data_IF_284571732690
#
_entry.id   IF_284571732690
#
_cell.length_a   1.000
_cell.length_b   1.000
_cell.length_c   1.000
_cell.angle_alpha   90.00
_cell.angle_beta   90.00
_cell.angle_gamma   90.00
#
_symmetry.space_group_name_H-M   'P 1'
#
loop_
_entity.id
_entity.type
_entity.pdbx_description
1 polymer ?
#
# COMPACT_ATOMS: atom_id res chain seq x y z
N UNK A 1 13.35 20.17 25.00
CA UNK A 1 14.58 18.80 23.79
C UNK A 1 14.77 20.65 22.75
N UNK A 2 13.84 21.06 21.85
CA UNK A 2 14.25 22.15 20.97
C UNK A 2 15.20 23.35 21.58
N UNK A 3 14.78 23.58 22.57
CA UNK A 3 15.51 24.87 23.51
C UNK A 3 16.67 24.62 24.49
N UNK A 4 16.95 23.46 24.59
CA UNK A 4 17.88 22.55 25.39
C UNK A 4 19.26 23.06 24.73
N UNK A 5 20.33 24.16 25.58
CA UNK A 5 21.28 24.21 25.16
C UNK A 5 22.31 23.70 25.11
N UNK A 6 23.00 23.42 23.97
CA UNK A 6 24.25 22.06 23.96
C UNK A 6 23.67 21.01 23.85
N UNK A 7 22.47 20.53 23.96
CA UNK A 7 21.98 19.15 23.88
C UNK A 7 22.07 18.83 22.42
N UNK A 8 22.94 17.73 21.59
CA UNK A 8 22.56 17.06 20.50
C UNK A 8 21.37 15.99 20.68
N UNK A 9 20.74 15.19 19.92
CA UNK A 9 19.75 14.70 19.96
C UNK A 9 19.85 13.37 18.40
N UNK A 10 19.79 12.41 19.13
CA UNK A 10 19.80 10.58 18.60
C UNK A 10 21.18 11.43 16.75
N UNK A 11 22.01 11.72 17.20
CA UNK A 11 23.40 11.92 16.10
C UNK A 11 23.77 10.70 15.91
N UNK A 12 23.82 9.67 16.38
CA UNK A 12 24.39 8.37 16.13
C UNK A 12 22.82 7.49 15.67
N UNK A 13 21.57 7.84 15.34
CA UNK A 13 20.86 7.05 15.11
C UNK A 13 20.65 7.46 13.67
N UNK A 14 21.05 6.71 12.76
CA UNK A 14 20.84 6.91 11.38
C UNK A 14 19.58 6.67 10.77
N UNK A 15 17.96 6.10 11.29
CA UNK A 15 17.19 5.83 11.14
C UNK A 15 16.23 7.44 11.91
N UNK A 16 16.71 7.83 13.30
CA UNK A 16 16.17 9.04 13.49
C UNK A 16 16.88 10.28 12.34
N UNK A 17 18.07 10.37 11.47
CA UNK A 17 18.05 11.22 10.53
C UNK A 17 17.55 11.36 9.36
N UNK A 18 16.52 9.93 9.09
CA UNK A 18 15.75 10.10 7.90
C UNK A 18 14.55 10.67 8.07
N UNK A 19 13.80 11.20 7.11
CA UNK A 19 12.64 12.00 7.35
C UNK A 19 11.31 11.16 7.36
N UNK A 20 11.76 10.01 7.60
CA UNK A 20 10.96 9.09 7.35
C UNK A 20 10.56 8.63 9.04
N UNK A 21 8.70 9.78 9.61
CA UNK A 21 9.13 9.59 10.55
C UNK A 21 8.09 8.32 11.83
N UNK A 22 8.89 7.36 10.54
CA UNK A 22 7.97 5.43 10.90
C UNK A 22 8.20 5.44 12.51
N UNK A 23 10.04 5.90 12.64
CA UNK A 23 10.59 5.72 13.74
C UNK A 23 10.28 6.13 15.19
N UNK A 24 9.36 7.19 15.14
CA UNK A 24 9.04 8.03 15.98
C UNK A 24 9.89 9.25 16.68
N UNK A 25 11.06 9.39 16.40
CA UNK A 25 11.96 9.47 17.26
C UNK A 25 12.55 11.00 16.75
N UNK A 26 12.48 12.20 17.19
CA UNK A 26 13.02 13.20 17.12
C UNK A 26 14.87 13.47 16.77
N UNK A 27 15.21 14.18 15.91
CA UNK A 27 16.77 14.13 15.59
C UNK A 27 17.11 15.87 15.98
N UNK A 28 18.25 16.21 16.30
CA UNK A 28 18.61 17.41 16.71
C UNK A 28 21.05 17.42 16.50
N UNK A 29 20.60 18.14 15.10
CA UNK A 29 21.86 17.95 14.79
C UNK A 29 23.01 19.04 15.35
N UNK A 30 24.19 18.78 15.71
CA UNK A 30 25.12 19.41 16.72
C UNK A 30 25.31 20.62 15.95
N UNK A 31 25.30 21.07 14.64
CA UNK A 31 25.39 22.29 14.09
C UNK A 31 24.58 23.37 14.81
N UNK A 32 23.20 22.94 14.83
CA UNK A 32 22.79 24.27 15.64
C UNK A 32 23.07 24.70 17.18
N UNK A 33 23.98 23.59 17.81
CA UNK A 33 24.96 24.34 18.73
C UNK A 33 25.56 25.49 18.67
N UNK A 34 26.19 24.81 17.16
CA UNK A 34 27.34 26.20 16.68
C UNK A 34 26.69 27.53 15.79
N UNK A 35 25.38 27.37 16.16
CA UNK A 35 24.96 28.63 14.92
C UNK A 35 25.55 30.31 15.05
N UNK A 36 26.29 30.33 15.91
CA UNK A 36 26.92 31.64 15.92
C UNK A 36 28.24 31.33 15.16
N UNK A 37 28.57 30.34 15.07
CA UNK A 37 29.97 30.30 14.48
C UNK A 37 30.50 29.62 13.15
N UNK A 38 28.75 29.83 12.52
CA UNK A 38 28.50 29.10 10.92
C UNK A 38 27.46 30.24 10.42
N UNK A 39 28.10 31.61 9.47
CA UNK A 39 26.97 32.11 8.57
C UNK A 39 25.40 31.41 8.20
N UNK A 40 24.92 31.90 8.76
CA UNK A 40 23.30 31.00 8.00
C UNK A 40 22.80 32.07 7.47
N UNK A 41 22.62 31.94 6.23
CA UNK A 41 22.18 33.22 5.56
C UNK A 41 20.40 32.65 5.40
N UNK A 42 19.53 31.52 5.36
CA UNK A 42 18.36 31.05 5.22
C UNK A 42 18.05 30.08 6.27
N UNK A 43 16.99 29.66 6.58
CA UNK A 43 16.22 29.00 7.13
C UNK A 43 14.91 28.76 6.81
N UNK A 44 14.83 26.76 6.37
CA UNK A 44 13.69 26.55 6.00
C UNK A 44 13.01 25.47 7.14
N UNK A 45 11.58 26.36 7.65
CA UNK A 45 10.74 25.05 8.60
C UNK A 45 9.88 24.38 7.14
N UNK A 46 9.70 23.21 7.30
CA UNK A 46 8.87 22.60 6.37
C UNK A 46 8.11 20.89 7.19
N UNK A 47 6.99 21.39 6.83
CA UNK A 47 6.17 19.91 7.30
C UNK A 47 5.62 19.07 6.39
N UNK A 48 6.03 17.72 6.67
CA UNK A 48 5.74 16.79 5.69
C UNK A 48 4.94 15.78 6.44
N UNK A 49 4.12 14.94 5.32
CA UNK A 49 2.87 14.32 5.50
C UNK A 49 2.96 13.24 4.38
N UNK A 50 2.92 12.14 4.37
CA UNK A 50 3.50 10.55 3.60
C UNK A 50 4.51 11.27 2.42
N UNK A 51 5.34 11.70 3.45
CA UNK A 51 6.62 11.90 1.99
C UNK A 51 6.25 13.71 1.36
N UNK A 52 5.27 14.18 1.64
CA UNK A 52 4.71 15.31 0.92
C UNK A 52 4.84 16.60 1.72
N UNK A 53 5.54 17.44 1.00
CA UNK A 53 5.42 18.87 1.76
C UNK A 53 4.47 19.21 1.44
N UNK A 54 3.63 19.25 2.89
CA UNK A 54 2.31 20.02 3.39
C UNK A 54 2.09 21.93 3.51
N UNK A 55 3.12 22.16 4.13
CA UNK A 55 3.70 23.62 4.15
C UNK A 55 4.99 24.34 4.39
N UNK A 56 5.00 25.13 4.27
CA UNK A 56 6.35 25.47 4.53
C UNK A 56 6.75 27.03 4.98
N UNK A 57 7.32 27.85 5.94
CA UNK A 57 8.08 29.16 6.46
C UNK A 57 9.63 29.10 6.00
N UNK A 58 9.74 29.95 5.54
CA UNK A 58 11.30 30.54 4.71
C UNK A 58 11.83 31.62 5.16
N UNK A 59 12.54 31.62 6.12
CA UNK A 59 12.86 32.60 6.96
C UNK A 59 14.52 33.08 6.33
N UNK A 60 14.70 34.53 6.98
CA UNK A 60 16.44 35.10 7.11
C UNK A 60 16.81 34.24 8.37
N UNK A 61 18.15 33.58 8.38
CA UNK A 61 18.97 33.54 9.17
C UNK A 61 19.86 34.47 9.51
N UNK A 62 20.63 35.45 8.53
CA UNK A 62 21.49 35.99 8.80
C UNK A 62 21.38 37.01 9.89
N UNK A 63 22.60 37.08 11.02
CA UNK A 63 22.39 37.85 12.30
C UNK A 63 21.54 37.37 13.58
N UNK A 64 21.11 36.31 13.18
CA UNK A 64 20.00 35.77 14.07
C UNK A 64 20.96 34.88 15.30
N UNK A 65 20.37 34.43 15.96
CA UNK A 65 20.56 33.14 17.14
C UNK A 65 19.65 32.03 16.67
N UNK A 66 20.51 30.88 17.12
CA UNK A 66 19.39 29.73 17.27
C UNK A 66 17.73 29.52 18.16
N UNK A 67 17.41 30.39 18.80
CA UNK A 67 16.37 31.07 19.27
C UNK A 67 15.16 32.12 18.86
N UNK A 68 15.90 32.90 17.79
CA UNK A 68 15.55 34.59 17.44
C UNK A 68 14.93 34.26 15.72
N UNK A 69 15.74 33.43 15.13
CA UNK A 69 15.29 33.46 13.94
C UNK A 69 13.71 33.18 13.38
N UNK A 70 13.15 32.07 13.94
CA UNK A 70 11.70 32.08 13.87
C UNK A 70 10.88 33.06 13.68
N UNK A 71 10.55 34.40 13.65
CA UNK A 71 10.04 35.26 13.89
C UNK A 71 9.29 35.78 12.24
N UNK A 72 8.43 36.54 12.60
CA UNK A 72 7.48 37.33 11.57
C UNK A 72 8.29 37.98 10.78
N UNK A 73 9.08 38.95 10.99
CA UNK A 73 9.62 39.86 10.98
C UNK A 73 10.67 39.58 9.94
N UNK A 74 11.69 38.32 10.38
CA UNK A 74 12.64 37.31 9.39
C UNK A 74 11.92 36.41 8.20
N UNK A 75 10.35 36.49 8.29
CA UNK A 75 9.98 35.80 7.14
C UNK A 75 10.14 35.81 5.63
N UNK A 76 10.48 35.55 4.72
CA UNK A 76 10.56 35.81 3.68
C UNK A 76 9.88 35.39 2.72
N UNK A 77 9.27 34.18 2.82
CA UNK A 77 8.23 33.75 2.06
C UNK A 77 7.88 32.24 2.85
N UNK A 78 6.71 31.31 2.57
CA UNK A 78 5.76 30.75 3.10
C UNK A 78 4.39 30.25 2.49
N UNK A 79 4.09 28.80 2.56
CA UNK A 79 2.70 28.17 2.04
C UNK A 79 1.59 29.18 2.65
N UNK A 80 1.99 30.21 3.48
CA UNK A 80 0.59 30.66 3.76
C UNK A 80 0.09 32.25 3.35
N UNK A 81 -0.74 32.83 2.89
CA UNK A 81 -0.55 34.07 2.44
C UNK A 81 -0.93 35.13 2.99
N UNK A 82 -1.81 34.66 4.37
CA UNK A 82 -2.06 35.85 5.32
C UNK A 82 -1.42 35.49 6.16
N UNK A 83 0.02 35.13 6.49
CA UNK A 83 0.88 35.00 7.66
C UNK A 83 1.67 36.23 7.64
N UNK A 84 2.08 36.78 6.81
CA UNK A 84 3.18 37.71 7.05
C UNK A 84 2.54 39.60 6.87
N UNK A 85 1.10 39.08 6.57
CA UNK A 85 0.45 40.48 6.82
C UNK A 85 -0.54 40.25 8.47
N UNK A 86 -0.31 39.28 9.09
CA UNK A 86 -1.08 38.91 10.62
C UNK A 86 -0.64 40.14 11.40
N UNK A 87 -1.42 40.21 11.88
CA UNK A 87 -1.40 42.12 12.97
C UNK A 87 -0.93 41.33 14.38
N UNK A 88 0.22 41.38 15.12
CA UNK A 88 0.82 41.11 16.19
C UNK A 88 -0.31 41.65 17.32
N UNK A 89 -1.03 42.51 16.85
CA UNK A 89 -1.86 43.61 17.90
C UNK A 89 -3.22 42.68 18.43
N UNK A 90 -3.43 41.57 18.07
CA UNK A 90 -4.04 40.76 18.39
C UNK A 90 -4.00 39.67 19.50
N UNK A 91 -5.01 39.83 20.45
CA UNK A 91 -4.77 38.78 21.98
C UNK A 91 -4.20 37.11 21.78
N UNK A 92 -3.31 37.05 21.98
CA UNK A 92 -2.84 35.83 21.58
C UNK A 92 -1.96 35.55 20.39
N UNK A 93 -1.87 36.51 19.58
CA UNK A 93 -0.78 36.50 18.79
C UNK A 93 0.44 35.85 18.94
N UNK A 94 0.97 34.66 18.51
CA UNK A 94 2.65 34.49 19.21
C UNK A 94 3.34 34.19 17.68
N UNK A 95 4.37 34.45 17.60
CA UNK A 95 5.31 33.66 16.89
C UNK A 95 6.91 33.86 17.03
N UNK A 96 7.09 32.45 17.36
CA UNK A 96 7.88 32.15 18.14
C UNK A 96 8.26 30.90 18.60
N UNK A 97 10.04 30.54 18.74
CA UNK A 97 10.17 28.73 18.80
C UNK A 97 9.87 28.53 20.42
N UNK A 98 9.80 29.62 21.52
CA UNK A 98 9.67 29.43 22.81
C UNK A 98 8.03 29.06 22.80
N UNK A 99 7.48 29.95 21.90
CA UNK A 99 5.86 29.95 21.98
C UNK A 99 5.30 30.15 23.23
N UNK A 100 4.34 29.38 24.00
CA UNK A 100 3.28 29.93 24.90
C UNK A 100 2.92 28.58 25.77
N UNK A 101 3.47 28.74 26.59
CA UNK A 101 3.13 27.21 27.59
C UNK A 101 3.92 25.75 26.83
N UNK A 102 2.93 24.92 26.93
CA UNK A 102 3.33 23.46 25.83
C UNK A 102 3.40 23.25 24.18
N UNK A 103 3.36 24.52 23.83
CA UNK A 103 3.54 24.94 22.41
C UNK A 103 4.55 25.45 21.88
N UNK A 104 5.65 24.77 21.06
CA UNK A 104 6.72 25.64 20.51
C UNK A 104 6.81 25.42 19.37
N UNK A 105 7.24 26.19 19.00
CA UNK A 105 7.26 26.75 17.13
C UNK A 105 6.10 27.07 16.70
N UNK A 106 5.96 27.95 17.59
CA UNK A 106 3.90 28.53 17.79
C UNK A 106 4.05 29.52 17.15
N UNK A 107 3.12 29.39 15.93
CA UNK A 107 2.71 30.40 15.34
C UNK A 107 0.81 30.53 15.51
N UNK A 108 0.07 31.61 16.13
CA UNK A 108 -0.68 31.74 16.60
C UNK A 108 -1.43 33.51 16.33
N UNK A 109 -2.38 33.43 15.65
CA UNK A 109 -3.52 34.49 15.08
C UNK A 109 -4.30 35.08 16.30
N UNK A 110 -4.50 34.40 17.24
CA UNK A 110 -5.50 34.76 18.25
C UNK A 110 -5.54 33.60 18.90
N UNK A 111 -5.97 34.09 20.65
CA UNK A 111 -6.92 33.45 21.42
C UNK A 111 -8.18 33.23 21.35
N UNK A 112 -9.00 32.34 21.54
CA UNK A 112 -10.28 31.93 21.30
C UNK A 112 -10.77 30.98 22.42
N UNK A 113 -9.62 29.74 23.00
CA UNK A 113 -9.84 29.13 23.97
C UNK A 113 -9.33 27.78 22.93
N UNK A 114 -9.97 26.68 23.61
CA UNK A 114 -9.01 25.49 22.65
C UNK A 114 -10.20 25.03 21.47
N UNK A 115 -11.07 25.29 21.19
CA UNK A 115 -11.64 24.83 20.28
C UNK A 115 -11.45 26.22 19.27
N UNK A 116 -11.49 27.50 19.79
CA UNK A 116 -11.48 28.12 18.77
C UNK A 116 -10.05 29.51 18.82
N UNK A 117 -8.89 28.80 19.25
CA UNK A 117 -7.32 29.39 18.99
C UNK A 117 -7.26 28.78 17.45
N UNK A 118 -7.29 29.81 17.01
CA UNK A 118 -6.86 30.46 15.56
C UNK A 118 -5.56 30.63 14.95
N UNK A 119 -4.69 29.41 14.26
CA UNK A 119 -3.29 29.51 13.96
C UNK A 119 -2.51 29.14 13.31
N UNK A 120 -1.85 28.77 12.55
CA UNK A 120 -0.90 28.14 11.64
C UNK A 120 -0.21 26.95 11.77
N UNK A 121 1.04 26.58 12.96
CA UNK A 121 1.23 25.93 13.05
C UNK A 121 1.72 25.74 14.69
N UNK A 122 1.81 24.64 15.37
CA UNK A 122 2.04 24.47 16.44
C UNK A 122 2.62 23.15 16.72
N UNK A 123 3.76 23.33 17.48
CA UNK A 123 4.70 21.79 18.21
C UNK A 123 4.02 21.47 19.25
N UNK A 124 3.07 20.98 19.45
CA UNK A 124 2.73 20.54 20.98
C UNK A 124 3.33 19.69 21.59
N UNK A 125 3.90 19.88 22.74
CA UNK A 125 4.60 18.94 24.14
C UNK A 125 3.13 18.39 24.97
N UNK A 126 2.05 17.83 24.84
CA UNK A 126 0.95 17.39 25.29
C UNK A 126 -0.01 17.96 26.06
N UNK A 127 -0.88 17.65 26.45
CA UNK A 127 -1.46 17.84 27.27
C UNK A 127 -2.19 19.36 27.02
N UNK A 128 -2.05 20.05 26.55
CA UNK A 128 -2.12 21.60 26.13
C UNK A 128 -3.80 22.33 26.15
N UNK A 129 -4.29 21.27 25.65
CA UNK A 129 -6.25 21.42 25.79
C UNK A 129 -7.09 19.93 25.68
N UNK A 130 -7.56 20.29 26.78
CA UNK A 130 -8.79 18.86 27.09
C UNK A 130 -9.59 18.10 26.44
N UNK A 131 -9.68 18.77 25.04
CA UNK A 131 -10.09 18.33 23.64
C UNK A 131 -9.07 17.50 22.90
N UNK A 132 -7.61 17.90 23.20
CA UNK A 132 -7.17 17.20 22.89
C UNK A 132 -5.87 15.88 23.44
N UNK A 133 -6.78 15.53 24.95
CA UNK A 133 -6.55 14.64 26.01
C UNK A 133 -6.51 13.25 25.52
N UNK A 134 -6.76 12.42 24.40
CA UNK A 134 -6.41 10.91 23.82
C UNK A 134 -4.75 11.10 24.01
N UNK A 135 -4.10 10.21 24.39
CA UNK A 135 -2.42 10.15 25.49
C UNK A 135 -1.95 10.84 24.40
N UNK A 136 -1.90 12.42 24.57
CA UNK A 136 -0.34 13.44 24.14
C UNK A 136 0.50 13.40 24.36
N UNK A 137 0.73 12.03 25.20
CA UNK A 137 2.43 11.80 25.82
C UNK A 137 3.16 11.97 24.65
N UNK A 138 3.03 11.91 23.16
CA UNK A 138 4.22 12.39 22.39
C UNK A 138 4.27 13.77 21.30
N UNK A 139 5.65 14.02 21.45
CA UNK A 139 5.25 15.25 20.32
C UNK A 139 4.39 15.35 19.20
N UNK A 140 3.23 16.36 19.18
CA UNK A 140 2.58 16.42 17.99
C UNK A 140 2.71 17.70 17.84
N UNK A 141 2.37 17.94 16.07
CA UNK A 141 2.67 18.72 14.82
C UNK A 141 1.10 19.16 14.63
N UNK A 142 0.60 20.41 14.51
CA UNK A 142 -0.23 20.76 14.08
C UNK A 142 -0.11 21.80 13.36
N UNK A 143 -0.84 21.83 12.07
CA UNK A 143 -0.50 22.98 11.07
C UNK A 143 -1.81 23.13 10.38
N UNK A 144 -2.14 24.31 9.79
CA UNK A 144 -3.09 24.44 8.86
C UNK A 144 -3.04 23.79 7.44
N UNK A 145 -4.15 23.06 6.76
CA UNK A 145 -3.80 22.40 5.93
C UNK A 145 -4.18 23.03 4.52
N UNK A 146 -4.58 24.55 4.76
CA UNK A 146 -4.93 25.84 3.82
C UNK A 146 -4.09 26.13 3.59
N UNK A 147 -4.04 27.35 3.08
CA UNK A 147 -2.67 28.80 2.97
C UNK A 147 -3.58 29.63 3.72
N UNK A 148 -3.84 29.46 4.29
CA UNK A 148 -4.54 30.66 5.59
C UNK A 148 -4.50 29.99 7.08
N UNK A 149 -4.84 30.86 8.15
CA UNK A 149 -5.04 29.91 9.48
C UNK A 149 -5.98 29.11 9.47
N UNK A 150 -6.47 28.20 10.42
CA UNK A 150 -7.80 27.74 10.84
C UNK A 150 -7.90 27.59 12.67
N UNK A 151 -9.05 27.74 12.54
CA UNK A 151 -8.99 27.33 13.76
C UNK A 151 -8.61 26.27 14.12
N UNK A 152 -8.40 25.80 15.89
CA UNK A 152 -7.69 24.32 15.92
C UNK A 152 -8.67 22.73 15.92
N UNK A 153 -9.92 23.47 16.19
CA UNK A 153 -11.29 22.53 16.38
C UNK A 153 -11.26 22.11 14.23
N UNK A 154 -11.15 23.03 13.62
CA UNK A 154 -10.72 22.69 11.74
C UNK A 154 -9.50 21.75 11.66
N UNK A 155 -8.70 22.08 12.52
CA UNK A 155 -7.24 21.67 11.88
C UNK A 155 -7.61 20.07 12.83
N UNK A 156 -7.93 19.78 14.01
CA UNK A 156 -8.43 18.45 14.52
C UNK A 156 -8.95 17.64 13.39
N UNK A 157 -10.23 18.50 12.98
CA UNK A 157 -11.59 17.91 11.81
C UNK A 157 -10.82 17.51 10.52
N UNK A 158 -10.11 18.18 9.94
CA UNK A 158 -8.96 18.21 8.88
C UNK A 158 -7.86 16.67 8.70
N UNK A 159 -7.58 16.79 10.10
CA UNK A 159 -6.66 15.32 10.13
C UNK A 159 -7.52 14.05 10.20
N UNK A 160 -8.76 14.44 10.59
CA UNK A 160 -9.76 13.03 10.54
C UNK A 160 -10.06 13.12 9.09
N UNK A 161 -10.10 13.46 7.98
CA UNK A 161 -10.40 13.63 6.48
C UNK A 161 -9.42 12.56 5.83
N UNK A 162 -10.75 11.29 5.11
CA UNK A 162 -9.93 10.47 4.65
C UNK A 162 -9.32 10.54 3.03
N UNK A 163 -8.28 10.07 2.64
CA UNK A 163 -7.72 10.53 1.61
C UNK A 163 -8.93 10.40 0.10
N UNK A 164 -9.06 11.89 0.12
CA UNK A 164 -9.79 11.74 -1.47
C UNK A 164 -9.33 11.64 -2.93
N UNK A 165 -9.13 10.30 -2.87
CA UNK A 165 -9.32 10.03 -4.51
C UNK A 165 -10.36 9.46 -4.61
N UNK A 166 -11.28 10.68 -5.42
CA UNK A 166 -12.51 10.36 -6.13
C UNK A 166 -13.31 9.04 -6.45
N UNK A 167 -14.41 8.42 -5.71
CA UNK A 167 -15.48 7.39 -6.22
C UNK A 167 -16.87 7.51 -5.02
N UNK A 168 -17.64 8.51 -5.37
CA UNK A 168 -19.15 8.04 -5.06
C UNK A 168 -20.08 8.17 -4.11
N UNK A 169 -20.44 8.87 -4.10
CA UNK A 169 -21.76 9.53 -3.67
C UNK A 169 -22.58 8.31 -2.82
N UNK A 170 -23.06 8.64 -1.68
CA UNK A 170 -23.76 7.55 -0.43
C UNK A 170 -24.76 8.11 -0.33
N UNK A 171 -26.39 7.72 -1.41
CA UNK A 171 -27.67 7.61 -0.81
C UNK A 171 -28.24 6.84 0.33
N UNK A 172 -28.78 7.10 1.82
CA UNK A 172 -29.98 7.62 1.59
C UNK A 172 -29.75 8.38 3.35
N UNK A 173 -31.14 8.99 3.78
CA UNK A 173 -31.04 9.73 5.15
C UNK A 173 -31.03 9.55 6.46
N UNK A 174 -30.16 10.39 7.24
CA UNK A 174 -30.81 10.17 9.10
C UNK A 174 -30.59 11.69 9.41
N UNK A 175 -31.61 11.75 10.05
CA UNK A 175 -31.51 13.27 11.18
C UNK A 175 -31.10 13.34 12.06
N UNK A 176 -30.13 14.16 13.10
CA UNK A 176 -30.02 14.25 13.68
C UNK A 176 -28.99 13.50 14.78
N UNK A 177 -27.91 14.34 15.12
CA UNK A 177 -27.57 14.20 16.70
C UNK A 177 -26.11 15.10 16.79
N UNK A 178 -26.18 16.06 17.58
CA UNK A 178 -25.22 17.24 17.73
C UNK A 178 -24.37 16.56 18.66
N UNK A 179 -23.06 16.07 18.33
CA UNK A 179 -21.84 16.07 19.38
C UNK A 179 -20.70 15.58 18.76
N UNK A 180 -19.54 15.59 19.25
CA UNK A 180 -18.39 15.82 18.60
C UNK A 180 -17.59 14.20 18.68
N UNK A 181 -17.78 13.57 17.71
CA UNK A 181 -16.94 12.38 17.54
C UNK A 181 -16.67 12.13 15.95
N UNK A 182 -15.28 12.01 15.88
CA UNK A 182 -14.70 11.26 14.95
C UNK A 182 -15.31 10.08 14.42
N UNK A 183 -16.23 10.05 13.72
CA UNK A 183 -17.04 8.49 13.77
C UNK A 183 -16.01 7.75 12.49
N UNK A 184 -15.63 6.71 13.38
CA UNK A 184 -14.41 5.27 12.74
C UNK A 184 -15.38 5.21 11.52
N UNK A 185 -15.02 5.91 10.30
CA UNK A 185 -15.59 5.21 8.78
C UNK A 185 -15.04 3.38 8.78
N UNK A 186 -16.22 2.54 8.85
CA UNK A 186 -15.96 1.08 8.64
C UNK A 186 -15.23 0.70 7.63
N UNK A 187 -14.10 0.22 8.00
CA UNK A 187 -13.14 -0.30 7.42
C UNK A 187 -14.13 -1.29 6.32
N UNK A 188 -14.48 -0.81 5.06
CA UNK A 188 -14.01 -1.84 3.70
C UNK A 188 -12.76 -2.02 3.29
N UNK A 189 -12.96 -3.73 3.87
CA UNK A 189 -12.06 -4.27 3.36
C UNK A 189 -11.22 -4.12 2.22
N UNK A 190 -10.29 -3.05 1.81
CA UNK A 190 -9.74 -2.68 0.54
C UNK A 190 -9.33 -3.99 -0.47
N UNK A 191 -10.49 -4.32 -1.36
CA UNK A 191 -10.08 -5.15 -2.27
C UNK A 191 -8.70 -5.04 -2.90
N UNK A 192 -8.02 -6.46 -1.95
CA UNK A 192 -6.79 -7.04 -2.48
C UNK A 192 -6.64 -7.44 -4.00
N UNK A 193 -7.62 -7.43 -4.55
CA UNK A 193 -7.74 -7.64 -5.62
C UNK A 193 -7.03 -6.69 -6.85
N UNK A 194 -7.32 -5.17 -6.33
CA UNK A 194 -7.08 -4.07 -7.45
C UNK A 194 -6.09 -3.59 -7.61
N UNK A 195 -5.06 -4.06 -6.55
CA UNK A 195 -3.67 -3.69 -6.50
C UNK A 195 -2.91 -5.04 -7.25
N UNK A 196 -3.36 -6.46 -7.01
CA UNK A 196 -3.10 -7.62 -7.48
C UNK A 196 -3.43 -7.13 -9.15
N UNK A 197 -4.32 -6.68 -9.48
CA UNK A 197 -4.44 -6.78 -10.85
C UNK A 197 -3.67 -6.24 -11.60
N UNK A 198 -3.59 -4.97 -10.88
CA UNK A 198 -2.57 -3.81 -11.40
C UNK A 198 -1.04 -4.48 -11.67
N UNK A 199 -0.40 -4.96 -10.78
CA UNK A 199 0.79 -5.65 -10.44
C UNK A 199 0.61 -7.09 -11.44
N UNK A 200 -0.46 -7.58 -11.68
CA UNK A 200 -0.30 -8.57 -12.81
C UNK A 200 -0.29 -7.84 -14.50
N UNK A 201 -1.16 -7.25 -14.19
CA UNK A 201 -1.38 -6.12 -15.72
C UNK A 201 0.03 -5.53 -16.24
N UNK A 202 1.26 -5.11 -14.96
CA UNK A 202 2.12 -4.59 -15.23
C UNK A 202 3.62 -5.35 -15.74
N UNK A 203 3.40 -6.32 -14.80
CA UNK A 203 3.66 -7.71 -15.68
C UNK A 203 3.93 -8.45 -16.98
N UNK A 204 2.37 -8.19 -16.93
CA UNK A 204 2.40 -8.77 -18.29
C UNK A 204 2.59 -8.15 -20.11
N UNK A 205 2.69 -6.63 -19.35
CA UNK A 205 3.13 -5.72 -20.32
C UNK A 205 4.21 -5.90 -20.77
N UNK A 206 5.37 -6.08 -19.52
CA UNK A 206 6.61 -5.89 -19.44
C UNK A 206 7.36 -7.37 -19.61
N UNK A 207 6.33 -8.29 -19.98
CA UNK A 207 7.14 -9.35 -20.08
C UNK A 207 6.38 -9.67 -21.86
N UNK A 208 8.19 -9.50 -22.47
CA UNK A 208 8.07 -10.22 -24.15
C UNK A 208 7.58 -10.72 -24.49
N UNK A 209 6.76 -11.20 -24.98
CA UNK A 209 6.40 -12.42 -25.74
C UNK A 209 7.27 -13.31 -26.48
N UNK A 210 7.98 -14.37 -26.04
CA UNK A 210 9.09 -15.37 -26.94
C UNK A 210 9.08 -15.22 -28.09
N UNK A 211 7.59 -15.92 -28.33
CA UNK A 211 6.97 -16.19 -29.44
C UNK A 211 6.70 -15.03 -30.61
N UNK A 212 6.53 -13.42 -29.89
CA UNK A 212 6.38 -12.72 -30.92
C UNK A 212 8.00 -12.11 -31.36
N UNK A 213 8.97 -12.44 -30.65
CA UNK A 213 10.52 -11.73 -30.85
C UNK A 213 10.79 -12.46 -32.22
N UNK A 214 11.49 -11.39 -32.80
CA UNK A 214 12.07 -11.70 -34.31
C UNK A 214 13.06 -12.68 -34.27
N UNK A 215 13.44 -13.29 -32.99
CA UNK A 215 14.87 -14.08 -32.60
C UNK A 215 13.88 -15.41 -32.91
N UNK A 216 12.82 -16.16 -32.49
CA UNK A 216 11.78 -16.95 -32.68
C UNK A 216 11.37 -16.77 -33.96
N UNK A 217 10.78 -15.66 -34.47
CA UNK A 217 9.94 -15.83 -35.58
C UNK A 217 11.15 -16.28 -36.67
N UNK A 218 12.64 -15.82 -36.38
CA UNK A 218 13.65 -16.60 -37.85
C UNK A 218 13.77 -17.38 -37.06
N UNK A 219 13.79 -18.30 -36.16
CA UNK A 219 14.07 -19.90 -36.16
C UNK A 219 12.78 -20.91 -36.71
N UNK A 220 11.77 -20.20 -36.78
CA UNK A 220 10.28 -21.14 -37.59
C UNK A 220 10.72 -20.72 -39.10
N UNK A 221 11.30 -19.83 -39.59
CA UNK A 221 11.23 -19.93 -41.13
C UNK A 221 12.27 -20.87 -41.49
N UNK A 222 11.37 -22.00 -41.89
CA UNK A 222 11.44 -22.66 -43.03
C UNK A 222 10.96 -22.60 -44.44
N UNK A 223 11.69 -21.95 -45.51
CA UNK A 223 11.08 -21.95 -46.76
C UNK A 223 10.25 -22.66 -47.33
N UNK A 224 9.31 -22.46 -47.59
CA UNK A 224 8.53 -23.41 -48.47
C UNK A 224 9.15 -24.12 -49.63
N UNK A 225 9.73 -25.36 -50.22
CA UNK A 225 10.47 -25.47 -50.56
C UNK A 225 9.37 -26.61 -51.70
N UNK A 226 9.10 -25.84 -52.86
CA UNK A 226 7.84 -26.52 -53.92
C UNK A 226 9.03 -27.34 -54.78
N UNK A 227 9.75 -28.02 -54.30
CA UNK A 227 10.47 -29.00 -55.48
C UNK A 227 9.88 -30.10 -55.28
N UNK A 228 8.97 -30.96 -56.20
CA UNK A 228 8.63 -31.97 -56.21
C UNK A 228 8.88 -32.71 -55.29
N UNK A 229 10.82 -33.58 -55.08
CA UNK A 229 11.58 -34.21 -54.80
C UNK A 229 11.11 -34.07 -53.46
N UNK A 230 10.90 -32.87 -52.84
CA UNK A 230 10.81 -33.13 -51.18
C UNK A 230 9.83 -32.98 -51.02
N UNK A 231 8.49 -33.35 -51.26
CA UNK A 231 7.08 -33.13 -50.82
C UNK A 231 7.24 -34.80 -50.69
N UNK A 232 7.41 -35.54 -52.24
CA UNK A 232 6.95 -37.03 -52.22
C UNK A 232 7.88 -37.47 -51.47
N UNK A 233 9.12 -37.22 -51.32
CA UNK A 233 10.22 -37.69 -50.01
C UNK A 233 9.81 -37.95 -48.69
N UNK A 234 8.90 -36.78 -48.23
CA UNK A 234 8.30 -36.74 -47.28
C UNK A 234 7.28 -37.45 -46.81
N UNK A 235 6.22 -37.89 -48.22
CA UNK A 235 5.03 -38.53 -47.59
C UNK A 235 5.61 -39.89 -47.71
N UNK A 236 6.66 -40.38 -49.11
CA UNK A 236 6.98 -41.71 -48.81
C UNK A 236 7.34 -42.32 -47.37
N UNK A 237 8.31 -41.56 -46.60
CA UNK A 237 8.62 -41.97 -45.12
C UNK A 237 7.64 -41.98 -44.39
N UNK A 238 6.41 -41.05 -44.21
CA UNK A 238 5.41 -41.03 -43.19
C UNK A 238 4.62 -42.73 -43.63
N UNK A 239 4.77 -42.73 -45.01
CA UNK A 239 4.13 -44.12 -45.08
C UNK A 239 4.39 -45.41 -44.88
N UNK A 240 5.88 -45.37 -45.14
CA UNK A 240 7.17 -46.60 -44.85
C UNK A 240 6.56 -46.82 -43.32
N UNK A 241 6.26 -45.49 -42.66
CA UNK A 241 6.68 -45.66 -40.77
C UNK A 241 5.12 -46.34 -40.52
N UNK A 242 4.11 -45.88 -41.37
CA UNK A 242 2.66 -45.88 -40.92
C UNK A 242 2.24 -47.95 -41.01
N UNK A 243 2.80 -48.06 -42.16
CA UNK A 243 3.02 -49.76 -42.14
C UNK A 243 3.63 -50.18 -41.59
N UNK A 244 4.94 -50.29 -40.99
CA UNK A 244 5.38 -50.64 -40.00
C UNK A 244 4.44 -51.11 -38.86
N UNK A 245 4.17 -50.20 -38.31
CA UNK A 245 3.54 -49.48 -37.27
C UNK A 245 2.00 -50.47 -37.50
N UNK A 246 1.70 -50.18 -38.26
CA UNK A 246 0.19 -51.22 -38.58
C UNK A 246 0.35 -52.54 -38.73
N UNK A 247 1.44 -52.67 -39.06
CA UNK A 247 1.68 -54.16 -39.07
C UNK A 247 1.96 -54.62 -37.43
N UNK A 248 2.97 -54.57 -36.91
CA UNK A 248 2.82 -54.48 -35.54
C UNK A 248 1.53 -54.70 -34.38
N UNK A 249 0.95 -53.63 -35.13
CA UNK A 249 -0.20 -53.39 -34.07
C UNK A 249 -1.65 -54.52 -34.52
N UNK A 250 -1.21 -55.66 -36.19
CA UNK A 250 -2.36 -55.88 -36.32
C UNK A 250 -1.75 -57.83 -35.86
N UNK A 251 -0.72 -57.76 -35.55
CA UNK A 251 0.09 -59.18 -35.07
C UNK A 251 -0.59 -59.12 -33.71
N UNK A 252 -0.25 -57.67 -33.18
CA UNK A 252 -0.77 -58.02 -31.44
C UNK A 252 -2.18 -58.30 -31.47
N UNK A 253 -3.48 -57.31 -32.30
CA UNK A 253 -4.22 -57.50 -32.45
C UNK A 253 -4.66 -58.69 -32.68
N UNK A 254 -4.20 -60.05 -33.56
CA UNK A 254 -4.37 -61.43 -33.37
C UNK A 254 -3.87 -61.99 -32.57
N UNK A 255 -2.99 -61.62 -31.83
CA UNK A 255 -2.30 -62.42 -30.81
C UNK A 255 -3.67 -62.07 -29.24
N UNK A 256 -4.21 -60.54 -29.54
CA UNK A 256 -4.98 -59.94 -28.22
C UNK A 256 -6.46 -61.40 -28.43
N UNK A 257 -6.83 -61.56 -29.81
CA UNK A 257 -7.87 -62.46 -30.33
C UNK A 257 -7.84 -63.59 -29.90
N UNK A 258 -6.79 -64.05 -30.12
CA UNK A 258 -6.65 -65.65 -30.12
C UNK A 258 -6.74 -65.77 -28.57
N UNK A 259 -6.27 -64.78 -27.25
CA UNK A 259 -6.37 -64.87 -25.81
C UNK A 259 -7.78 -64.90 -25.41
N UNK A 260 -8.19 -63.85 -26.08
CA UNK A 260 -9.65 -63.62 -25.54
C UNK A 260 -11.13 -64.67 -26.31
N UNK A 261 -10.18 -65.44 -27.69
CA UNK A 261 -11.07 -66.63 -28.17
C UNK A 261 -11.24 -67.91 -27.06
N UNK A 262 -9.90 -68.22 -26.28
CA UNK A 262 -9.69 -69.26 -25.82
C UNK A 262 -9.79 -68.82 -24.26
N UNK A 263 -10.48 -67.45 -24.07
CA UNK A 263 -11.05 -66.96 -22.74
C UNK A 263 -12.76 -67.41 -22.59
N UNK A 264 -13.27 -67.05 -23.54
CA UNK A 264 -14.69 -67.66 -24.00
C UNK A 264 -15.00 -68.86 -24.16
N UNK A 265 -14.15 -69.70 -24.20
CA UNK A 265 -14.27 -71.15 -24.34
C UNK A 265 -13.98 -72.08 -22.97
N UNK A 266 -13.29 -71.30 -21.62
CA UNK A 266 -13.24 -71.56 -20.74
C UNK A 266 -14.45 -70.90 -19.70
N UNK A 267 -15.35 -69.66 -20.23
CA UNK A 267 -16.68 -69.48 -19.36
C UNK A 267 -18.05 -69.97 -19.76
N UNK A 268 -17.79 -70.58 -20.73
CA UNK A 268 -19.06 -71.29 -21.27
C UNK A 268 -19.34 -72.79 -20.69
N UNK A 269 -18.11 -73.41 -19.72
CA UNK A 269 -17.77 -74.79 -18.97
C UNK A 269 -17.94 -74.75 -17.97
N UNK A 270 -18.25 -73.27 -17.15
CA UNK A 270 -18.63 -73.38 -15.52
C UNK A 270 -19.85 -73.30 -15.24
N UNK A 271 -21.16 -72.46 -16.24
CA UNK A 271 -22.22 -72.76 -16.08
C UNK A 271 -22.75 -74.17 -16.03
N UNK A 272 -22.38 -74.90 -16.26
CA UNK A 272 -23.01 -76.22 -16.26
C UNK A 272 -23.20 -77.37 -15.23
N UNK A 273 -22.58 -76.59 -13.69
CA UNK A 273 -22.73 -78.25 -12.73
C UNK A 273 -23.00 -76.53 -11.47
N UNK A 274 -24.36 -76.84 -10.73
CA UNK A 274 -24.83 -77.09 -9.89
C UNK A 274 -26.57 -76.86 -9.63
N UNK A 275 -27.02 -77.99 -9.91
CA UNK A 275 -27.90 -78.55 -8.94
C UNK A 275 -29.35 -78.38 -9.10
N UNK A 276 -30.37 -78.91 -9.52
CA UNK A 276 -31.70 -79.60 -9.05
C UNK A 276 -31.64 -79.98 -7.57
N UNK A 277 -32.79 -79.73 -7.53
CA UNK A 277 -33.82 -80.54 -6.41
C UNK A 277 -33.79 -80.60 -4.49
N UNK A 278 -35.07 -80.20 -4.06
CA UNK A 278 -35.07 -80.31 -2.66
C UNK A 278 -35.96 -81.57 -2.52
N UNK A 279 -36.27 -81.49 -1.21
CA UNK A 279 -36.78 -82.38 -0.49
C UNK A 279 -36.26 -83.80 -0.08
N UNK A 280 -36.57 -84.62 0.90
CA UNK A 280 -36.81 -84.33 2.08
C UNK A 280 -37.21 -85.68 2.56
N UNK A 281 -37.74 -85.82 3.83
CA UNK A 281 -38.46 -86.48 4.91
C UNK A 281 -38.27 -86.02 6.14
N UNK A 282 -39.98 -86.02 7.20
CA UNK A 282 -40.34 -86.24 8.38
C UNK A 282 -41.99 -86.36 7.91
N UNK A 283 -42.15 -87.30 8.22
CA UNK A 283 -43.67 -87.81 8.49
C UNK A 283 -43.65 -87.93 9.98
N UNK A 284 -44.30 -87.92 11.06
CA UNK A 284 -45.35 -88.02 12.25
C UNK A 284 -44.81 -88.83 13.33
N UNK A 285 -44.53 -88.89 14.55
CA UNK A 285 -46.15 -89.20 14.68
C UNK A 285 -46.30 -88.67 16.58
N UNK A 286 -47.45 -88.01 16.93
CA UNK A 286 -48.08 -88.05 18.31
C UNK A 286 -47.76 -88.33 19.91
N UNK A 287 -47.89 -87.23 20.45
CA UNK A 287 -48.67 -87.85 21.45
C UNK A 287 -49.90 -86.38 21.71
#
# INVERSE_FOLDING_TARGET
MFMDDGITYNINDNDAQTVNISNGKHFKSDIINHWKDIDIEQVKVVVYRDSLEQAFLHFNGSGTDKKNWFSQNGLLNSSYIDLKTASPNVKGYHFSIEGHKRRRFYVNKSFGGCQNDAGWLLVAEGGFCKMFYEPLNTLTILYSPTNTYKTMMDIKASTCQPLTHKADICSIPVQLAFSSYCYKLCNKSLQETNLQDKIQKLEKVLTVERKATSKYRRSITSAPDDRFSSQTMGLVGALCIALVVGFIVTLDCVTICQKCSKANKVTTVKEGCTNEVKRGNQQQEKA
#
